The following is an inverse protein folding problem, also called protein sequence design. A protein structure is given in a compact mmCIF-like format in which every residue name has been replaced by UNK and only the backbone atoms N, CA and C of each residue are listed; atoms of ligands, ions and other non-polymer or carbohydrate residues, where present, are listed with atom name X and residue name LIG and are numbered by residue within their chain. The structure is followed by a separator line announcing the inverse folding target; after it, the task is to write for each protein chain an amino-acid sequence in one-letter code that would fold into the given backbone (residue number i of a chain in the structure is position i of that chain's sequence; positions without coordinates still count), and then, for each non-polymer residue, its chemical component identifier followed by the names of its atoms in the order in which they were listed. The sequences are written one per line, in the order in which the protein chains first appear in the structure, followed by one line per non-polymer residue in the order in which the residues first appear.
data_IF_752203429919
#
_entry.id   IF_752203429919
#
_cell.length_a   1.000
_cell.length_b   1.000
_cell.length_c   1.000
_cell.angle_alpha   90.00
_cell.angle_beta   90.00
_cell.angle_gamma   90.00
#
_symmetry.space_group_name_H-M   'P 1'
#
loop_
_entity.id
_entity.type
_entity.pdbx_description
1 polymer ?
#
# COMPACT_ATOMS: atom_id res chain seq x y z
N UNK A 1 -21.10 7.60 -1.34
CA UNK A 1 -21.48 8.12 -2.67
C UNK A 1 -21.69 7.47 -3.76
N UNK A 2 -21.28 6.23 -4.28
CA UNK A 2 -21.58 5.18 -5.54
C UNK A 2 -23.04 5.36 -5.59
N UNK A 3 -23.61 4.55 -4.29
CA UNK A 3 -25.15 4.42 -3.90
C UNK A 3 -26.27 5.87 -4.83
N UNK A 4 -25.76 6.95 -4.41
CA UNK A 4 -26.24 8.11 -4.93
C UNK A 4 -26.06 8.27 -6.27
N UNK A 5 -25.31 8.03 -7.07
CA UNK A 5 -24.90 8.12 -8.39
C UNK A 5 -25.86 7.03 -9.01
N UNK A 6 -25.82 5.56 -8.69
CA UNK A 6 -26.23 5.17 -9.01
C UNK A 6 -27.77 5.29 -9.32
N UNK A 7 -28.65 5.38 -7.96
CA UNK A 7 -30.05 5.83 -7.94
C UNK A 7 -30.64 7.01 -8.92
N UNK A 8 -29.56 8.08 -8.69
CA UNK A 8 -29.65 9.22 -10.18
C UNK A 8 -29.85 8.44 -11.13
N UNK A 9 -28.84 8.30 -11.72
CA UNK A 9 -29.14 7.13 -13.23
C UNK A 9 -29.78 6.27 -13.38
N UNK A 10 -30.57 5.72 -12.58
CA UNK A 10 -32.01 4.81 -12.56
C UNK A 10 -32.71 5.88 -12.34
N UNK A 11 -32.64 6.96 -11.64
CA UNK A 11 -34.14 7.82 -11.53
C UNK A 11 -34.39 8.36 -13.04
N UNK A 12 -33.41 8.83 -13.33
CA UNK A 12 -32.51 9.26 -14.91
C UNK A 12 -33.62 8.77 -15.70
N UNK A 13 -33.46 7.15 -16.00
CA UNK A 13 -33.78 6.00 -17.00
C UNK A 13 -35.23 5.93 -16.84
N UNK A 14 -35.45 6.38 -15.38
CA UNK A 14 -37.65 5.15 -15.34
C UNK A 14 -38.36 6.47 -15.87
N UNK A 15 -37.53 7.68 -15.36
CA UNK A 15 -38.49 8.98 -15.55
C UNK A 15 -38.04 9.18 -17.29
N UNK A 16 -37.03 9.20 -17.97
CA UNK A 16 -36.69 9.23 -18.96
C UNK A 16 -38.02 8.38 -20.38
N UNK A 17 -38.35 7.03 -19.57
CA UNK A 17 -39.18 6.07 -20.13
C UNK A 17 -40.65 6.73 -20.10
N UNK A 18 -40.78 6.53 -18.67
CA UNK A 18 -42.32 7.24 -18.20
C UNK A 18 -42.76 8.24 -18.99
N UNK A 19 -41.72 9.46 -19.02
CA UNK A 19 -41.61 11.00 -19.60
C UNK A 19 -42.24 10.89 -21.10
N UNK A 20 -42.12 9.57 -21.75
CA UNK A 20 -41.67 9.34 -23.14
C UNK A 20 -43.64 8.77 -23.24
N UNK A 21 -44.01 7.53 -22.31
CA UNK A 21 -45.25 7.18 -22.34
C UNK A 21 -46.21 8.15 -22.07
N UNK A 22 -46.27 8.80 -21.43
CA UNK A 22 -47.24 10.19 -20.96
C UNK A 22 -47.28 10.81 -22.28
N UNK A 23 -46.15 11.38 -22.94
CA UNK A 23 -46.04 11.73 -24.31
C UNK A 23 -47.06 11.54 -25.34
N UNK A 24 -46.91 9.89 -25.68
CA UNK A 24 -47.83 9.07 -26.33
C UNK A 24 -49.05 9.25 -25.76
N UNK A 25 -49.40 8.65 -24.79
CA UNK A 25 -50.69 8.37 -24.21
C UNK A 25 -51.72 10.02 -23.88
N UNK A 26 -51.17 10.96 -23.81
CA UNK A 26 -51.87 12.02 -23.90
C UNK A 26 -51.83 12.93 -25.63
N UNK A 27 -51.01 12.46 -26.45
CA UNK A 27 -50.66 12.78 -27.83
C UNK A 27 -51.99 11.82 -28.98
N UNK A 28 -52.66 10.70 -28.20
CA UNK A 28 -52.94 9.97 -29.13
C UNK A 28 -54.47 9.69 -29.18
N UNK A 29 -55.28 9.49 -29.90
CA UNK A 29 -56.71 9.51 -30.45
C UNK A 29 -57.14 8.17 -29.54
N UNK A 30 -56.03 7.03 -29.95
CA UNK A 30 -56.86 5.85 -29.54
C UNK A 30 -56.51 5.26 -28.08
N UNK A 31 -57.50 4.96 -27.45
CA UNK A 31 -58.23 4.38 -26.08
C UNK A 31 -57.55 3.24 -25.97
N UNK A 32 -56.98 2.23 -26.64
CA UNK A 32 -56.58 1.41 -26.08
C UNK A 32 -54.91 1.55 -25.91
N UNK A 33 -54.50 2.19 -26.65
CA UNK A 33 -53.16 2.89 -26.52
C UNK A 33 -52.87 3.62 -25.69
N UNK A 34 -53.92 4.52 -24.94
CA UNK A 34 -53.53 5.29 -23.64
C UNK A 34 -53.97 4.58 -22.59
N UNK A 35 -54.45 3.50 -22.83
CA UNK A 35 -54.50 2.71 -21.42
C UNK A 35 -53.61 1.66 -21.11
N UNK A 36 -52.98 1.27 -22.46
CA UNK A 36 -51.46 0.69 -22.13
C UNK A 36 -50.51 1.73 -21.76
N UNK A 37 -50.39 2.38 -21.97
CA UNK A 37 -49.70 3.78 -21.38
C UNK A 37 -49.92 3.44 -20.30
N UNK A 38 -50.86 3.82 -19.59
CA UNK A 38 -50.90 3.84 -17.88
C UNK A 38 -51.07 3.28 -17.34
N UNK A 39 -51.21 1.91 -17.87
CA UNK A 39 -50.60 0.56 -17.08
C UNK A 39 -49.06 0.30 -16.72
N UNK A 40 -48.19 0.50 -17.90
CA UNK A 40 -46.78 0.41 -17.54
C UNK A 40 -46.50 1.67 -17.18
N UNK A 41 -46.91 2.85 -16.45
CA UNK A 41 -46.69 4.34 -16.14
C UNK A 41 -46.11 3.77 -14.26
N UNK A 42 -44.08 3.68 -14.39
CA UNK A 42 -43.63 2.88 -13.10
C UNK A 42 -43.62 4.13 -11.96
N UNK A 43 -45.17 5.24 -11.92
CA UNK A 43 -44.96 6.44 -11.29
C UNK A 43 -44.45 5.99 -9.44
N UNK A 44 -45.03 4.80 -8.89
CA UNK A 44 -44.89 4.70 -7.40
C UNK A 44 -43.09 3.89 -7.19
N UNK A 45 -42.66 3.77 -8.34
CA UNK A 45 -41.47 3.32 -8.53
C UNK A 45 -40.22 3.89 -8.85
N UNK A 46 -40.76 5.19 -9.70
CA UNK A 46 -40.09 6.72 -9.77
C UNK A 46 -39.88 7.25 -8.42
N UNK A 47 -40.89 7.60 -7.75
CA UNK A 47 -41.71 8.09 -6.60
C UNK A 47 -41.03 7.59 -5.61
N UNK A 48 -40.39 6.40 -5.09
CA UNK A 48 -39.32 5.72 -4.05
C UNK A 48 -38.00 5.78 -4.48
N UNK A 49 -37.69 5.64 -5.80
CA UNK A 49 -36.02 6.02 -6.49
C UNK A 49 -36.16 7.94 -5.88
N UNK A 50 -36.89 8.75 -5.89
CA UNK A 50 -36.65 10.14 -5.88
C UNK A 50 -36.38 10.76 -4.38
N UNK A 51 -37.15 10.31 -3.87
CA UNK A 51 -37.21 9.77 -2.04
C UNK A 51 -35.90 10.07 -1.67
N UNK A 52 -35.15 8.66 -2.21
CA UNK A 52 -34.60 7.81 -1.84
C UNK A 52 -32.80 9.06 -2.23
N UNK A 53 -33.26 9.37 -3.59
CA UNK A 53 -32.25 10.17 -3.99
C UNK A 53 -32.18 11.79 -3.04
N UNK A 54 -33.31 12.29 -3.15
CA UNK A 54 -33.20 13.50 -2.02
C UNK A 54 -32.71 13.15 -0.57
N UNK A 55 -33.09 12.15 0.18
CA UNK A 55 -32.67 12.19 0.90
C UNK A 55 -31.17 11.91 1.17
N UNK A 56 -30.62 11.97 0.58
CA UNK A 56 -28.87 11.25 0.33
C UNK A 56 -28.26 13.09 -0.15
N UNK A 57 -28.89 13.73 -0.81
CA UNK A 57 -28.49 14.96 -1.77
C UNK A 57 -28.08 16.03 -0.06
N UNK A 58 -27.05 16.37 -0.43
CA UNK A 58 -26.09 17.58 0.90
C UNK A 58 -25.40 18.64 0.04
N UNK A 59 -25.07 18.25 -1.12
CA UNK A 59 -24.48 19.61 -1.71
C UNK A 59 -25.02 20.63 -2.23
N UNK A 60 -24.91 21.67 -1.66
CA UNK A 60 -25.76 22.86 -2.29
C UNK A 60 -25.97 23.04 -3.96
N UNK A 61 -24.86 22.53 -4.71
CA UNK A 61 -25.12 22.48 -6.04
C UNK A 61 -26.17 21.53 -6.18
N UNK A 62 -25.88 19.92 -5.69
CA UNK A 62 -27.25 19.20 -5.64
C UNK A 62 -29.07 19.78 -5.47
N UNK A 63 -28.60 20.46 -4.68
CA UNK A 63 -29.99 21.17 -3.92
C UNK A 63 -30.91 21.94 -5.15
N UNK A 64 -29.93 22.88 -5.61
CA UNK A 64 -30.02 23.87 -6.71
C UNK A 64 -30.67 23.21 -7.99
N UNK A 65 -30.47 21.80 -8.14
CA UNK A 65 -30.92 21.18 -9.22
C UNK A 65 -32.16 20.37 -9.07
N UNK A 66 -32.11 19.91 -7.83
CA UNK A 66 -33.09 19.57 -6.80
C UNK A 66 -34.65 20.49 -7.21
N UNK A 67 -34.37 21.63 -7.01
CA UNK A 67 -34.99 22.73 -7.28
C UNK A 67 -35.70 22.88 -8.64
N UNK A 68 -34.69 23.09 -9.51
CA UNK A 68 -34.73 23.29 -10.81
C UNK A 68 -35.83 22.17 -11.26
N UNK A 69 -35.78 20.75 -11.24
CA UNK A 69 -36.17 19.48 -11.41
C UNK A 69 -37.68 20.07 -11.01
N UNK A 70 -37.70 20.16 -9.56
CA UNK A 70 -38.99 20.07 -9.05
C UNK A 70 -40.06 21.56 -9.80
N UNK A 71 -39.24 22.45 -10.30
CA UNK A 71 -40.14 23.59 -11.23
C UNK A 71 -40.30 23.02 -12.34
N UNK A 72 -39.40 22.20 -12.82
CA UNK A 72 -40.15 21.79 -14.18
C UNK A 72 -41.02 21.21 -14.36
N UNK A 73 -40.87 19.75 -13.46
CA UNK A 73 -42.01 18.46 -13.08
C UNK A 73 -43.45 19.56 -12.87
N UNK A 74 -43.66 20.54 -12.48
CA UNK A 74 -44.54 20.81 -11.94
C UNK A 74 -45.14 21.68 -13.03
N UNK A 75 -44.50 22.63 -14.21
CA UNK A 75 -45.22 23.17 -15.50
C UNK A 75 -45.19 22.22 -15.94
N UNK A 76 -44.73 21.01 -16.45
CA UNK A 76 -45.21 19.85 -17.01
C UNK A 76 -46.42 19.48 -16.45
N UNK A 77 -46.73 19.13 -15.17
CA UNK A 77 -48.19 18.68 -14.66
C UNK A 77 -49.16 19.64 -15.01
N UNK A 78 -48.82 20.62 -14.70
CA UNK A 78 -49.62 21.53 -15.12
C UNK A 78 -50.33 21.94 -16.76
N UNK A 79 -49.09 21.67 -16.90
CA UNK A 79 -49.81 21.03 -18.73
C UNK A 79 -50.46 19.82 -19.04
N UNK A 80 -50.44 18.58 -18.59
CA UNK A 80 -50.90 17.45 -18.58
C UNK A 80 -52.30 17.48 -18.14
N UNK A 81 -52.43 18.55 -17.00
CA UNK A 81 -53.99 18.88 -16.42
C UNK A 81 -54.71 19.32 -17.61
N UNK A 82 -54.16 20.80 -18.14
CA UNK A 82 -54.80 21.34 -19.82
C UNK A 82 -55.01 20.21 -20.46
N UNK A 83 -54.18 19.85 -20.78
CA UNK A 83 -54.45 18.35 -21.72
C UNK A 83 -55.45 17.59 -21.45
N UNK A 84 -55.24 16.82 -20.69
CA UNK A 84 -56.92 16.19 -19.79
C UNK A 84 -58.15 16.90 -19.88
N UNK A 85 -58.21 18.35 -19.57
CA UNK A 85 -59.51 19.04 -19.40
C UNK A 85 -59.97 18.90 -21.14
N UNK A 86 -59.28 19.21 -21.89
CA UNK A 86 -59.27 19.65 -23.52
C UNK A 86 -60.31 17.86 -23.79
N UNK A 87 -59.32 17.11 -23.50
CA UNK A 87 -59.52 15.35 -23.66
C UNK A 87 -61.30 14.87 -23.02
N UNK A 88 -61.46 15.25 -22.25
CA UNK A 88 -62.75 15.34 -21.46
C UNK A 88 -63.82 16.00 -21.87
N UNK A 89 -63.55 17.11 -22.54
CA UNK A 89 -64.46 18.06 -23.60
C UNK A 89 -64.56 17.11 -25.17
N UNK A 90 -63.71 16.64 -25.03
CA UNK A 90 -64.14 15.94 -26.48
C UNK A 90 -62.72 16.52 -27.52
N UNK A 91 -62.19 17.38 -27.06
CA UNK A 91 -61.67 18.42 -27.92
C UNK A 91 -59.76 17.85 -28.08
N UNK A 92 -60.09 16.91 -28.78
CA UNK A 92 -58.43 16.15 -29.25
C UNK A 92 -57.51 17.19 -29.88
N UNK A 93 -58.29 17.70 -30.69
CA UNK A 93 -57.04 18.57 -31.34
C UNK A 93 -56.91 19.49 -30.51
N UNK A 94 -56.90 20.41 -29.85
CA UNK A 94 -56.46 21.33 -29.04
C UNK A 94 -56.10 20.49 -27.92
N UNK A 95 -56.15 18.99 -27.49
CA UNK A 95 -55.13 18.48 -26.67
C UNK A 95 -53.68 17.90 -27.04
N UNK A 96 -54.01 17.84 -28.46
CA UNK A 96 -52.52 17.54 -29.17
C UNK A 96 -52.06 18.42 -29.56
N UNK A 97 -52.83 19.45 -29.79
CA UNK A 97 -51.66 20.60 -30.04
C UNK A 97 -50.74 21.19 -29.15
N UNK A 98 -51.83 20.82 -27.26
CA UNK A 98 -50.70 21.62 -26.50
C UNK A 98 -49.62 20.81 -26.19
N UNK A 99 -50.18 19.07 -26.47
CA UNK A 99 -49.30 18.38 -25.76
C UNK A 99 -48.01 18.17 -27.24
N UNK A 100 -48.24 18.22 -28.06
CA UNK A 100 -46.84 18.82 -29.07
C UNK A 100 -46.45 19.77 -29.10
N UNK A 101 -46.63 20.94 -28.46
CA UNK A 101 -45.83 22.57 -28.75
C UNK A 101 -45.55 22.77 -27.01
N UNK A 102 -46.35 22.40 -26.21
CA UNK A 102 -46.04 22.94 -24.98
C UNK A 102 -45.41 21.91 -24.10
N UNK A 103 -46.30 20.52 -23.53
CA UNK A 103 -45.95 19.47 -23.25
C UNK A 103 -44.69 18.56 -23.66
N UNK A 104 -44.32 18.44 -24.47
CA UNK A 104 -43.09 17.84 -24.97
C UNK A 104 -41.91 18.61 -24.78
N UNK A 105 -41.63 19.87 -25.15
CA UNK A 105 -40.63 20.61 -24.38
C UNK A 105 -40.05 20.97 -23.10
N UNK A 106 -41.20 20.70 -21.92
CA UNK A 106 -41.44 20.91 -20.75
C UNK A 106 -40.88 19.67 -20.91
N UNK A 107 -41.24 18.67 -20.78
CA UNK A 107 -41.00 17.03 -20.78
C UNK A 107 -39.10 16.49 -21.18
N UNK A 108 -39.14 17.25 -21.97
CA UNK A 108 -37.49 17.11 -22.34
C UNK A 108 -37.06 17.97 -21.31
N UNK A 109 -37.06 19.45 -21.19
CA UNK A 109 -36.59 19.89 -19.97
C UNK A 109 -36.40 19.12 -18.65
N UNK A 110 -37.81 18.61 -18.19
CA UNK A 110 -37.62 17.68 -16.68
C UNK A 110 -36.48 16.95 -16.83
N UNK A 111 -36.41 15.73 -18.15
CA UNK A 111 -35.61 15.08 -17.87
C UNK A 111 -34.34 15.44 -18.49
N UNK A 112 -33.82 16.71 -19.35
CA UNK A 112 -32.67 17.06 -19.29
C UNK A 112 -32.25 17.60 -17.66
N UNK A 113 -32.84 18.00 -16.83
CA UNK A 113 -32.16 18.67 -15.32
C UNK A 113 -32.09 16.94 -14.43
N UNK A 114 -32.81 16.33 -14.44
CA UNK A 114 -32.55 14.91 -14.14
C UNK A 114 -31.33 14.78 -14.46
N UNK A 115 -31.28 14.52 -15.74
CA UNK A 115 -29.83 14.12 -16.39
C UNK A 115 -28.68 14.68 -16.31
N UNK A 116 -28.83 16.19 -15.55
CA UNK A 116 -28.01 17.38 -15.42
C UNK A 116 -27.34 16.56 -13.90
N UNK A 117 -28.45 16.35 -13.19
CA UNK A 117 -28.32 16.28 -11.68
C UNK A 117 -27.57 14.55 -11.56
N UNK A 118 -28.00 13.47 -12.40
CA UNK A 118 -26.93 12.82 -12.36
C UNK A 118 -25.77 12.60 -12.50
N UNK A 119 -25.29 13.60 -13.97
CA UNK A 119 -23.76 13.47 -14.39
C UNK A 119 -23.31 14.72 -13.41
N UNK A 120 -23.78 15.35 -12.50
CA UNK A 120 -22.99 15.99 -11.51
C UNK A 120 -23.01 15.14 -10.54
N UNK A 121 -23.54 14.27 -9.61
CA UNK A 121 -23.34 13.04 -8.96
C UNK A 121 -22.09 11.67 -9.52
N UNK A 122 -22.37 11.56 -10.90
CA UNK A 122 -21.20 11.42 -11.51
C UNK A 122 -19.91 11.63 -11.28
N UNK A 123 -19.55 12.98 -11.61
CA UNK A 123 -18.36 14.09 -11.26
C UNK A 123 -17.82 13.77 -10.52
N UNK A 124 -18.68 13.84 -9.20
CA UNK A 124 -18.35 14.11 -7.91
C UNK A 124 -17.80 12.57 -7.33
N UNK A 125 -18.60 11.20 -7.99
CA UNK A 125 -17.70 10.02 -7.50
C UNK A 125 -16.87 9.66 -8.16
N UNK A 126 -16.41 10.17 -9.60
CA UNK A 126 -14.85 9.79 -10.12
C UNK A 126 -13.87 10.92 -9.15
N UNK A 127 -14.42 11.96 -9.09
CA UNK A 127 -13.57 12.93 -8.38
C UNK A 127 -12.93 12.55 -6.97
N UNK A 128 -13.84 11.62 -6.47
CA UNK A 128 -13.56 10.81 -5.03
C UNK A 128 -12.57 10.16 -5.26
N UNK A 129 -13.29 9.40 -6.33
CA UNK A 129 -12.23 7.85 -6.75
C UNK A 129 -11.10 8.37 -7.24
N UNK A 130 -10.59 9.08 -7.87
CA UNK A 130 -9.54 9.93 -8.40
C UNK A 130 -8.63 10.42 -6.91
N UNK A 131 -9.18 10.80 -6.10
CA UNK A 131 -8.29 11.55 -5.03
C UNK A 131 -7.95 10.18 -4.02
N UNK A 132 -8.85 9.29 -4.03
CA UNK A 132 -8.74 7.68 -2.89
C UNK A 132 -7.30 7.47 -3.62
N UNK A 133 -7.67 7.22 -5.11
CA UNK A 133 -6.17 6.19 -5.90
C UNK A 133 -5.29 7.37 -5.77
N UNK A 134 -4.82 8.56 -5.26
CA UNK A 134 -3.86 9.16 -5.62
C UNK A 134 -2.82 9.10 -4.38
N UNK A 135 -4.26 8.99 -3.27
CA UNK A 135 -3.94 8.45 -1.33
C UNK A 135 -3.25 7.27 -1.55
N UNK A 136 -3.94 6.54 -2.05
CA UNK A 136 -3.12 5.04 -2.03
C UNK A 136 -1.91 4.86 -2.79
N UNK A 137 -1.66 5.61 -3.48
CA UNK A 137 -0.30 4.93 -4.35
C UNK A 137 0.75 6.13 -3.97
N UNK A 138 0.46 7.23 -3.34
CA UNK A 138 1.27 7.67 -2.37
C UNK A 138 1.83 7.09 -1.24
N UNK A 139 0.80 6.73 -0.35
CA UNK A 139 0.98 5.81 0.51
C UNK A 139 1.63 4.09 0.33
N UNK A 140 1.59 3.63 -0.74
CA UNK A 140 2.19 2.66 -1.29
C UNK A 140 4.14 2.87 -1.57
N UNK A 141 4.31 4.14 -2.02
CA UNK A 141 5.20 4.28 -2.70
C UNK A 141 6.41 4.92 -1.43
N UNK A 142 5.25 5.43 0.17
CA UNK A 142 6.30 5.78 1.31
C UNK A 142 5.99 4.51 1.87
N UNK A 143 5.20 3.46 2.13
CA UNK A 143 5.85 2.31 2.85
C UNK A 143 7.02 1.53 1.72
N UNK A 144 7.38 1.36 0.42
CA UNK A 144 7.62 0.44 -0.30
C UNK A 144 9.02 1.28 0.16
N UNK A 145 9.68 2.91 0.02
CA UNK A 145 10.31 3.81 0.53
C UNK A 145 11.20 2.85 1.96
N UNK A 146 10.00 3.05 2.80
CA UNK A 146 10.79 2.60 4.10
C UNK A 146 10.71 1.19 4.40
N UNK A 147 10.15 -0.02 3.88
CA UNK A 147 10.93 -0.86 3.82
C UNK A 147 12.36 -1.13 3.08
N UNK A 148 12.24 -0.49 1.90
CA UNK A 148 13.51 -0.57 1.14
C UNK A 148 14.72 -0.47 1.91
N UNK A 149 14.32 1.07 3.42
CA UNK A 149 15.60 1.98 4.19
C UNK A 149 15.52 0.85 5.75
N UNK A 150 14.61 -0.09 5.86
CA UNK A 150 15.02 -0.80 6.80
C UNK A 150 15.63 -2.19 6.31
N UNK A 151 15.69 -2.44 5.13
CA UNK A 151 16.16 -3.80 4.47
C UNK A 151 17.92 -2.93 4.34
N UNK A 152 18.33 -2.02 3.71
CA UNK A 152 19.32 -1.46 3.78
C UNK A 152 19.95 -1.53 4.92
N UNK A 153 19.07 -0.98 5.92
CA UNK A 153 19.98 -0.93 7.70
C UNK A 153 20.01 -1.80 8.05
N UNK A 154 19.37 -3.08 8.00
CA UNK A 154 19.66 -4.41 8.36
C UNK A 154 20.79 -5.00 8.11
N UNK A 155 20.56 -5.20 6.61
CA UNK A 155 22.04 -5.63 6.19
C UNK A 155 23.28 -4.58 6.31
N UNK A 156 23.50 -3.53 6.73
CA UNK A 156 24.50 -2.87 6.95
C UNK A 156 24.95 -3.06 8.64
N UNK A 157 23.98 -3.14 9.38
CA UNK A 157 24.50 -3.21 11.01
C UNK A 157 24.85 -5.24 10.62
N UNK A 158 24.37 -5.84 10.16
CA UNK A 158 24.39 -7.13 9.95
C UNK A 158 26.48 -7.45 9.67
N UNK A 159 26.50 -6.68 8.37
CA UNK A 159 28.04 -6.19 7.71
C UNK A 159 29.04 -5.60 8.89
N UNK A 160 28.42 -5.22 9.71
CA UNK A 160 29.30 -4.08 10.81
C UNK A 160 29.59 -4.96 11.99
N UNK A 161 27.87 -5.80 12.62
CA UNK A 161 28.52 -7.07 13.15
C UNK A 161 29.46 -7.81 13.43
N UNK A 162 29.37 -8.55 11.44
CA UNK A 162 30.28 -9.36 11.20
C UNK A 162 31.92 -8.61 11.58
N UNK A 163 31.89 -7.80 10.79
CA UNK A 163 33.41 -6.82 10.95
C UNK A 163 33.64 -6.61 12.22
N UNK A 164 32.85 -6.25 13.15
CA UNK A 164 33.45 -5.91 14.35
C UNK A 164 33.13 -6.62 15.53
N UNK A 165 32.94 -7.76 15.52
CA UNK A 165 32.80 -8.90 16.95
C UNK A 165 33.36 -10.33 15.78
N UNK A 166 32.82 -10.79 15.23
CA UNK A 166 33.12 -11.86 14.40
C UNK A 166 34.58 -12.31 13.83
N UNK A 167 35.06 -11.69 12.92
CA UNK A 167 36.14 -11.20 12.57
C UNK A 167 37.39 -11.61 13.47
N UNK A 168 37.22 -10.25 14.43
CA UNK A 168 38.18 -10.08 15.56
C UNK A 168 38.15 -11.61 16.95
N UNK A 169 37.23 -12.23 16.78
CA UNK A 169 36.89 -13.15 17.42
C UNK A 169 37.22 -14.63 17.22
N UNK A 170 37.46 -14.72 15.58
CA UNK A 170 37.51 -15.36 14.44
C UNK A 170 39.35 -15.55 14.51
N UNK A 171 39.76 -14.45 14.64
CA UNK A 171 41.48 -14.46 15.19
C UNK A 171 41.85 -15.08 15.97
N UNK A 172 41.05 -14.45 17.40
CA UNK A 172 41.40 -15.28 18.67
C UNK A 172 41.33 -16.21 18.81
N UNK A 173 40.57 -17.46 18.01
CA UNK A 173 40.49 -18.47 17.98
C UNK A 173 41.56 -18.96 17.36
N UNK A 174 42.17 -18.56 15.98
CA UNK A 174 42.92 -19.04 15.17
C UNK A 174 44.73 -18.73 15.50
N UNK A 175 44.46 -17.51 16.74
CA UNK A 175 45.88 -17.67 17.28
C UNK A 175 46.11 -18.46 19.13
N UNK A 176 44.50 -19.05 19.13
CA UNK A 176 44.81 -19.64 20.51
C UNK A 176 45.30 -21.10 19.82
N UNK A 177 44.45 -21.38 18.79
CA UNK A 177 44.86 -22.94 18.08
C UNK A 177 46.35 -23.11 17.47
N UNK A 178 46.88 -21.63 17.36
CA UNK A 178 47.62 -22.02 16.80
C UNK A 178 48.85 -22.26 17.75
N UNK A 179 48.97 -21.33 18.70
CA UNK A 179 49.53 -21.26 20.56
C UNK A 179 49.36 -22.91 20.92
N UNK A 180 48.29 -23.38 21.29
CA UNK A 180 48.15 -25.04 21.81
C UNK A 180 48.93 -26.21 20.62
N UNK A 181 48.51 -25.65 19.29
CA UNK A 181 49.34 -26.74 18.24
C UNK A 181 50.88 -26.85 18.53
N UNK A 182 51.49 -25.91 19.22
CA UNK A 182 52.86 -25.12 19.34
C UNK A 182 53.40 -24.57 18.55
N UNK A 183 53.01 -23.56 17.77
CA UNK A 183 53.04 -23.03 16.41
C UNK A 183 53.05 -21.42 17.53
N UNK A 184 54.38 -21.10 18.08
CA UNK A 184 54.85 -19.82 18.83
C UNK A 184 54.69 -18.08 18.65
N UNK A 185 54.59 -18.61 16.74
CA UNK A 185 55.66 -17.57 15.65
C UNK A 185 54.28 -16.79 15.62
N UNK A 186 53.28 -17.00 15.51
CA UNK A 186 52.53 -16.26 15.08
C UNK A 186 51.72 -15.24 15.98
N UNK A 187 51.66 -13.99 15.63
CA UNK A 187 51.18 -13.11 16.39
C UNK A 187 49.89 -12.30 15.31
N UNK A 188 49.17 -11.54 16.41
CA UNK A 188 47.75 -10.81 15.96
C UNK A 188 48.11 -9.39 15.71
N UNK A 189 48.06 -8.69 15.16
CA UNK A 189 48.33 -6.78 15.64
C UNK A 189 46.77 -6.38 15.30
N UNK A 190 46.62 -5.74 16.67
CA UNK A 190 45.28 -4.97 16.13
C UNK A 190 45.31 -3.86 17.04
N UNK A 191 44.85 -2.59 16.42
CA UNK A 191 44.72 -1.37 17.46
C UNK A 191 43.95 -1.24 18.18
N UNK A 192 42.88 -1.70 18.06
CA UNK A 192 41.35 -1.68 18.79
C UNK A 192 41.29 -1.78 20.23
N UNK A 193 41.65 -0.62 20.50
CA UNK A 193 41.04 -0.23 22.21
C UNK A 193 39.95 -1.18 23.72
N UNK A 194 39.00 -1.62 22.59
CA UNK A 194 37.84 -2.14 23.29
C UNK A 194 38.47 -3.81 23.94
N UNK A 195 37.46 -4.49 24.57
CA UNK A 195 37.74 -5.70 24.96
C UNK A 195 38.49 -6.97 23.94
N UNK A 196 38.12 -6.82 22.78
CA UNK A 196 38.61 -7.72 21.67
C UNK A 196 39.60 -7.65 21.41
N UNK A 197 40.05 -6.06 21.26
CA UNK A 197 41.82 -5.58 21.33
C UNK A 197 42.26 -6.37 22.74
N UNK A 198 41.76 -6.09 23.77
CA UNK A 198 42.80 -6.41 25.12
C UNK A 198 42.59 -7.85 24.74
N UNK A 199 41.70 -8.49 24.68
CA UNK A 199 42.03 -10.21 24.40
C UNK A 199 42.98 -10.43 23.61
N UNK A 200 43.20 -10.04 22.56
CA UNK A 200 44.36 -10.39 21.76
C UNK A 200 45.53 -10.27 22.03
N UNK A 201 45.58 -8.87 22.66
CA UNK A 201 47.02 -8.53 23.56
C UNK A 201 47.87 -9.48 24.47
N UNK A 202 46.23 -9.99 24.69
CA UNK A 202 46.45 -10.68 26.36
C UNK A 202 47.47 -12.15 25.52
N UNK A 203 46.48 -12.54 24.67
CA UNK A 203 47.26 -14.11 23.73
C UNK A 203 48.11 -13.50 23.16
N UNK A 204 48.46 -12.90 22.63
CA UNK A 204 49.60 -12.31 22.15
C UNK A 204 50.93 -12.80 23.44
N UNK A 205 50.76 -11.77 24.53
CA UNK A 205 51.69 -11.84 25.38
C UNK A 205 51.57 -13.29 26.00
N UNK A 206 50.55 -13.98 26.21
CA UNK A 206 50.60 -15.43 26.41
C UNK A 206 51.46 -16.43 26.02
N UNK A 207 51.52 -15.86 24.21
CA UNK A 207 52.46 -16.51 23.25
C UNK A 207 53.64 -16.35 23.15
N UNK A 208 54.20 -14.73 23.57
CA UNK A 208 55.65 -14.42 23.82
C UNK A 208 56.21 -15.47 25.33
N UNK A 209 54.95 -15.19 26.47
CA UNK A 209 55.99 -15.70 27.47
C UNK A 209 55.71 -17.10 27.30
N UNK A 210 55.16 -17.71 26.54
CA UNK A 210 55.76 -19.32 26.17
C UNK A 210 57.01 -19.58 25.58
N UNK A 211 56.89 -18.51 24.48
CA UNK A 211 58.41 -18.45 23.65
C UNK A 211 59.75 -18.80 24.29
N UNK A 212 59.89 -17.45 25.13
CA UNK A 212 60.53 -17.21 26.31
C UNK A 212 60.84 -18.63 27.23
N UNK A 213 59.60 -19.34 27.77
CA UNK A 213 60.16 -20.56 28.85
C UNK A 213 60.36 -21.60 27.86
N UNK A 214 60.21 -22.13 26.44
CA UNK A 214 60.60 -22.87 25.55
C UNK A 214 61.97 -22.21 25.19
N UNK A 215 62.55 -21.16 25.39
CA UNK A 215 63.66 -20.80 25.05
C UNK A 215 64.64 -20.85 26.12
N UNK A 216 64.15 -20.74 27.29
CA UNK A 216 65.11 -21.10 28.21
C UNK A 216 65.01 -22.63 28.94
N UNK A 217 64.05 -23.53 28.52
CA UNK A 217 64.46 -25.09 29.00
C UNK A 217 65.42 -25.28 27.52
N UNK A 218 65.38 -25.17 26.34
CA UNK A 218 65.81 -25.43 25.56
C UNK A 218 67.75 -25.26 25.86
N UNK A 219 68.01 -23.79 26.23
CA UNK A 219 68.85 -23.73 26.29
C UNK A 219 69.75 -24.17 27.83
N UNK A 220 69.02 -24.64 28.95
CA UNK A 220 69.31 -25.21 29.74
C UNK A 220 69.67 -27.11 29.29
N UNK A 221 68.86 -27.39 28.68
CA UNK A 221 69.37 -29.08 27.91
C UNK A 221 70.18 -28.58 27.14
N UNK A 222 70.30 -28.52 26.05
CA UNK A 222 71.86 -27.63 25.48
C UNK A 222 73.42 -27.74 26.40
N UNK A 223 72.68 -26.94 27.80
CA UNK A 223 73.56 -26.98 28.87
C UNK A 223 74.11 -27.98 29.60
N UNK A 224 73.30 -28.73 29.81
CA UNK A 224 73.03 -30.15 30.42
C UNK A 224 73.83 -31.08 29.39
N UNK A 225 73.71 -31.11 27.80
CA UNK A 225 73.94 -31.49 27.45
C UNK A 225 75.73 -31.81 27.45
N UNK A 226 76.22 -30.09 27.38
CA UNK A 226 77.69 -30.39 27.14
C UNK A 226 78.45 -30.37 28.29
N UNK A 227 77.61 -30.49 29.46
CA UNK A 227 78.34 -31.24 30.94
C UNK A 227 78.50 -32.44 30.65
N UNK A 228 77.27 -33.18 30.14
CA UNK A 228 77.36 -34.98 30.39
C UNK A 228 78.53 -35.10 29.80
N UNK A 229 78.37 -34.35 28.11
CA UNK A 229 79.81 -34.60 27.12
C UNK A 229 81.30 -34.43 27.96
N UNK A 230 81.30 -33.22 28.44
CA UNK A 230 82.57 -33.15 29.23
C UNK A 230 83.04 -34.05 30.65
N UNK A 231 81.77 -34.22 31.25
CA UNK A 231 81.91 -35.79 31.90
C UNK A 231 82.64 -37.02 31.38
N UNK A 232 81.67 -37.14 30.39
CA UNK A 232 82.38 -37.95 29.40
C UNK A 232 83.54 -38.19 28.85
N UNK A 233 83.87 -37.34 28.72
CA UNK A 233 85.68 -37.33 28.03
C UNK A 233 86.29 -37.15 29.00
N UNK A 234 86.09 -36.40 30.60
CA UNK A 234 86.68 -37.08 31.42
C UNK A 234 87.01 -38.31 32.28
N UNK A 235 85.49 -38.89 32.33
CA UNK A 235 85.53 -40.59 32.79
C UNK A 235 86.57 -40.97 31.66
N UNK A 236 86.41 -40.68 30.74
CA UNK A 236 87.65 -41.16 29.39
C UNK A 236 89.07 -41.63 29.71
N UNK A 237 89.25 -40.19 29.34
CA UNK A 237 90.81 -40.35 30.03
C UNK A 237 91.21 -40.68 31.36
N UNK A 238 90.57 -40.93 32.43
CA UNK A 238 90.55 -40.97 33.38
C UNK A 238 90.70 -43.00 33.62
N UNK A 239 89.84 -43.43 32.77
CA UNK A 239 89.93 -44.83 32.51
C UNK A 239 91.13 -44.61 31.76
N UNK A 240 91.89 -44.20 30.67
CA UNK A 240 93.13 -44.65 30.50
C UNK A 240 94.23 -44.19 31.21
N UNK A 241 94.11 -43.57 31.85
CA UNK A 241 95.64 -43.13 32.82
C UNK A 241 95.43 -44.38 34.17
N UNK A 242 94.52 -45.13 34.22
CA UNK A 242 94.12 -45.68 35.31
C UNK A 242 94.50 -47.60 34.48
N UNK A 243 94.47 -48.00 33.06
CA UNK A 243 95.49 -48.56 32.54
C UNK A 243 96.53 -48.77 32.29
N UNK A 244 97.31 -47.32 32.58
CA UNK A 244 98.49 -48.00 32.66
C UNK A 244 99.44 -48.16 34.37
#
# INVERSE_FOLDING_TARGET
MQKRATLSTQWHGMVSLDATRLVVQMGTSDEAMSQLMDQEMGTAAITEVQKQVVALVNTPEGKALLEKIAIARQQALGTVAKAAAFRQQQDIESASAIVKTTLRPQIDAYVQEIQNFAALQEKHRDQLKQESAAITQQALLVGSAVVALLIVLVLFLSAWLVRSITQPLERAVDLADAIAAGDLTVTVQDDRRDELGHLLRSLNAMGAKLREVVGEVRSGVESVSSAAHQIATGNHDLSARTEQ
#
